data_IF_266338505404
#
_entry.id   IF_266338505404
#
_cell.length_a   1.000
_cell.length_b   1.000
_cell.length_c   1.000
_cell.angle_alpha   90.00
_cell.angle_beta   90.00
_cell.angle_gamma   90.00
#
_symmetry.space_group_name_H-M   'P 1'
#
loop_
_entity.id
_entity.type
_entity.pdbx_description
1 polymer ?
#
# COMPACT_ATOMS: atom_id res chain seq x y z
N UNK A 1 33.57 9.27 19.07
CA UNK A 1 32.46 8.58 19.39
C UNK A 1 31.73 7.91 18.09
N UNK A 2 30.95 7.63 18.06
CA UNK A 2 30.12 7.12 17.68
C UNK A 2 29.04 8.49 17.26
N UNK A 3 28.87 8.96 15.76
CA UNK A 3 27.94 9.61 15.59
C UNK A 3 26.68 9.11 15.17
N UNK A 4 25.41 10.21 15.06
CA UNK A 4 23.98 9.56 14.96
C UNK A 4 23.90 9.34 13.26
N UNK A 5 24.75 9.73 12.53
CA UNK A 5 24.39 9.53 11.12
C UNK A 5 25.62 7.70 10.91
N UNK A 6 26.19 7.25 11.63
CA UNK A 6 26.75 6.01 11.87
C UNK A 6 25.61 5.26 11.99
N UNK A 7 24.80 5.36 13.25
CA UNK A 7 23.97 4.43 13.60
C UNK A 7 23.01 4.06 12.61
N UNK A 8 22.34 5.37 11.62
CA UNK A 8 21.54 5.26 10.33
C UNK A 8 21.93 4.68 9.59
N UNK A 9 23.30 5.15 9.28
CA UNK A 9 23.62 4.01 8.10
C UNK A 9 24.29 2.30 8.42
N UNK A 10 24.49 1.99 9.67
CA UNK A 10 24.07 1.00 9.84
C UNK A 10 23.44 0.05 10.23
N UNK A 11 21.93 0.56 10.36
CA UNK A 11 20.87 0.12 10.52
C UNK A 11 20.36 -0.04 9.18
N UNK A 12 21.06 0.76 7.81
CA UNK A 12 20.40 0.94 6.51
C UNK A 12 21.18 -0.01 5.99
N UNK A 13 22.58 -0.26 6.28
CA UNK A 13 23.47 -1.66 5.91
C UNK A 13 23.17 -2.72 6.54
N UNK A 14 22.40 -2.71 7.51
CA UNK A 14 21.52 -4.12 8.22
C UNK A 14 20.45 -4.11 7.13
N UNK A 15 19.04 -3.68 6.88
CA UNK A 15 18.20 -3.48 6.40
C UNK A 15 18.77 -4.47 4.81
N UNK A 16 19.42 -3.65 4.38
CA UNK A 16 19.83 -4.00 2.70
C UNK A 16 20.71 -5.46 2.83
N UNK A 17 21.10 -6.12 3.87
CA UNK A 17 21.75 -7.34 3.30
C UNK A 17 20.55 -8.26 4.35
N UNK A 18 20.06 -7.95 5.36
CA UNK A 18 19.00 -8.90 5.87
C UNK A 18 17.67 -9.05 5.44
N UNK A 19 16.91 -8.35 4.66
CA UNK A 19 15.46 -7.93 3.55
C UNK A 19 15.99 -8.80 2.86
N UNK A 20 16.81 -8.76 2.00
CA UNK A 20 17.09 -9.28 0.89
C UNK A 20 16.61 -10.86 0.43
N UNK A 21 17.12 -12.29 1.70
CA UNK A 21 16.71 -13.45 1.68
C UNK A 21 15.74 -13.42 2.15
N UNK A 22 14.84 -12.38 3.13
CA UNK A 22 13.81 -12.87 3.58
C UNK A 22 12.90 -12.63 2.44
N UNK A 23 12.80 -11.29 1.69
CA UNK A 23 12.06 -11.25 0.41
C UNK A 23 12.17 -11.75 -0.51
N UNK A 24 12.95 -12.28 -0.73
CA UNK A 24 13.36 -13.60 -1.60
C UNK A 24 12.50 -14.90 -0.98
N UNK A 25 12.61 -15.69 -0.17
CA UNK A 25 11.48 -16.28 0.70
C UNK A 25 10.07 -16.91 0.75
N UNK A 26 9.51 -14.99 0.83
CA UNK A 26 8.54 -14.85 0.80
C UNK A 26 7.75 -15.13 -0.92
N UNK A 27 8.57 -14.44 -1.67
CA UNK A 27 8.29 -14.46 -3.31
C UNK A 27 8.21 -15.25 -3.68
N UNK A 28 8.79 -16.36 -3.34
CA UNK A 28 9.13 -17.59 -3.68
C UNK A 28 7.75 -18.79 -2.80
N UNK A 29 7.79 -18.46 -1.49
CA UNK A 29 6.93 -19.31 -0.82
C UNK A 29 5.04 -18.97 -1.29
N UNK A 30 5.03 -17.58 -1.31
CA UNK A 30 3.65 -17.09 -2.25
C UNK A 30 3.55 -16.96 -3.40
N UNK A 31 4.20 -17.25 -3.77
CA UNK A 31 4.08 -17.89 -5.88
C UNK A 31 4.13 -16.83 -6.04
N UNK A 32 4.69 -15.10 -6.24
CA UNK A 32 4.96 -14.12 -6.57
C UNK A 32 5.25 -14.04 -7.68
N UNK A 33 6.66 -14.81 -7.87
CA UNK A 33 7.27 -14.86 -8.88
C UNK A 33 8.02 -16.40 -9.08
N UNK A 34 8.10 -17.38 -10.16
CA UNK A 34 8.33 -18.67 -10.32
C UNK A 34 9.92 -18.84 -10.54
N UNK A 35 10.76 -19.73 -9.84
CA UNK A 35 12.01 -19.57 -10.04
C UNK A 35 12.46 -19.30 -11.42
N UNK A 36 11.85 -20.00 -12.01
CA UNK A 36 12.84 -19.95 -13.52
C UNK A 36 12.83 -18.28 -14.19
N UNK A 37 12.14 -17.43 -13.51
CA UNK A 37 12.12 -16.00 -14.24
C UNK A 37 13.22 -15.65 -13.13
N UNK A 38 13.05 -15.60 -12.13
CA UNK A 38 13.95 -15.29 -11.11
C UNK A 38 15.76 -15.56 -11.35
N UNK A 39 15.82 -15.14 -12.64
CA UNK A 39 17.33 -15.03 -12.94
C UNK A 39 18.51 -14.35 -11.88
N UNK A 40 19.28 -15.72 -11.48
CA UNK A 40 20.57 -15.43 -9.79
C UNK A 40 19.52 -14.61 -8.80
N UNK A 41 18.05 -15.48 -8.97
CA UNK A 41 17.46 -15.16 -7.72
C UNK A 41 16.95 -13.70 -7.53
N UNK A 42 17.35 -13.22 -8.38
CA UNK A 42 16.39 -11.65 -8.47
C UNK A 42 15.48 -11.10 -8.62
N UNK A 43 14.44 -11.19 -7.43
CA UNK A 43 13.01 -10.46 -7.31
C UNK A 43 12.94 -8.84 -7.65
N UNK A 44 13.87 -7.96 -7.43
CA UNK A 44 13.77 -6.63 -8.35
C UNK A 44 13.07 -7.05 -9.41
N UNK A 45 13.07 -7.65 -10.28
CA UNK A 45 12.39 -7.89 -11.99
C UNK A 45 10.79 -7.70 -11.28
N UNK A 46 10.49 -8.02 -10.27
CA UNK A 46 9.04 -7.48 -10.19
C UNK A 46 8.74 -6.12 -10.29
N UNK A 47 9.37 -4.92 -9.29
CA UNK A 47 9.16 -3.76 -9.49
C UNK A 47 9.71 -3.22 -10.79
N UNK A 48 10.66 -3.42 -11.60
CA UNK A 48 10.93 -3.27 -13.11
C UNK A 48 9.78 -3.37 -13.73
N UNK A 49 9.18 -4.37 -13.81
CA UNK A 49 7.76 -4.68 -14.90
C UNK A 49 6.82 -4.36 -14.54
N UNK A 50 6.04 -3.79 -13.02
CA UNK A 50 5.44 -3.10 -12.41
C UNK A 50 5.61 -1.48 -12.90
N UNK A 51 6.82 -1.00 -12.38
CA UNK A 51 6.96 0.15 -13.29
C UNK A 51 6.94 0.73 -14.78
N UNK A 52 7.25 -0.55 -15.44
CA UNK A 52 6.95 -0.64 -16.94
C UNK A 52 5.43 -0.58 -16.95
N UNK A 53 4.54 -1.16 -16.50
CA UNK A 53 3.12 -1.40 -16.53
C UNK A 53 2.40 -0.30 -16.07
N UNK A 54 2.93 0.41 -15.43
CA UNK A 54 2.56 2.45 -14.77
C UNK A 54 3.16 3.05 -15.55
N UNK A 55 3.94 2.76 -16.61
CA UNK A 55 4.10 4.00 -17.53
C UNK A 55 5.16 4.77 -17.01
N UNK A 56 5.98 4.03 -16.20
CA UNK A 56 7.13 4.85 -15.46
C UNK A 56 8.18 3.48 -15.91
N UNK A 57 9.40 4.50 -16.66
CA UNK A 57 10.70 3.84 -17.36
C UNK A 57 11.64 4.30 -16.71
N UNK A 58 12.52 3.59 -15.51
CA UNK A 58 13.44 3.54 -14.95
C UNK A 58 14.86 3.17 -16.06
N UNK A 59 16.17 3.57 -15.70
CA UNK A 59 16.90 2.77 -15.65
C UNK A 59 17.54 1.51 -15.27
N UNK A 60 17.44 -0.11 -15.84
CA UNK A 60 17.52 -1.03 -15.01
C UNK A 60 18.35 -1.31 -14.40
N UNK A 61 19.44 -0.46 -13.90
CA UNK A 61 20.40 -0.24 -12.77
C UNK A 61 19.91 0.05 -11.35
N UNK A 62 18.78 1.02 -11.59
CA UNK A 62 18.04 1.52 -10.62
C UNK A 62 17.30 0.09 -9.68
N UNK A 63 17.29 -1.04 -9.86
CA UNK A 63 16.46 -2.27 -9.99
C UNK A 63 17.58 -3.23 -8.97
N UNK A 64 17.71 -2.84 -7.72
CA UNK A 64 18.91 -3.81 -7.13
C UNK A 64 18.61 -4.88 -6.06
N UNK A 65 18.49 -5.92 -5.99
CA UNK A 65 17.57 -6.36 -4.48
C UNK A 65 18.52 -6.20 -3.47
N UNK A 66 19.32 -5.61 -3.18
CA UNK A 66 19.77 -5.00 -1.85
C UNK A 66 20.21 -3.59 -1.51
N UNK A 67 19.68 -2.83 -2.36
CA UNK A 67 19.09 -1.68 -2.67
C UNK A 67 17.74 -1.38 -1.22
N UNK A 68 18.12 -0.82 -0.51
CA UNK A 68 16.75 -0.37 0.82
C UNK A 68 15.61 0.06 -0.14
N UNK A 69 15.61 0.72 -0.84
CA UNK A 69 14.85 1.18 -1.84
C UNK A 69 13.62 0.49 -2.32
N UNK A 70 14.57 -0.35 -3.17
CA UNK A 70 13.79 -1.73 -3.81
C UNK A 70 13.26 -2.54 -2.96
N UNK A 71 13.57 -3.22 -1.73
CA UNK A 71 13.41 -3.70 -1.07
C UNK A 71 12.07 -3.01 0.00
N UNK A 72 11.90 -2.06 0.16
CA UNK A 72 11.00 -1.18 1.23
C UNK A 72 9.84 -1.30 -0.07
N UNK A 73 9.78 -0.68 -0.89
CA UNK A 73 9.07 -0.81 -2.60
C UNK A 73 8.04 -2.01 -2.67
N UNK A 74 8.78 -3.46 -2.63
CA UNK A 74 8.33 -4.69 -2.59
C UNK A 74 7.56 -4.73 -1.36
N UNK A 75 7.59 -4.51 0.24
CA UNK A 75 7.25 -4.42 1.21
C UNK A 75 5.73 -3.79 1.19
N UNK A 76 5.47 -2.13 0.39
CA UNK A 76 4.96 -1.18 0.45
C UNK A 76 4.07 -1.08 -0.43
N UNK A 77 4.58 -1.43 -1.92
CA UNK A 77 3.62 -1.35 -3.07
C UNK A 77 2.65 -2.31 -3.41
N UNK A 78 1.76 -2.41 -3.86
CA UNK A 78 0.76 -3.57 -4.51
C UNK A 78 1.05 -3.84 -6.04
N UNK A 79 1.46 -5.11 -6.02
CA UNK A 79 1.87 -6.42 -6.45
C UNK A 79 0.92 -6.99 -7.08
N UNK A 80 0.14 -5.95 -7.99
CA UNK A 80 -1.03 -6.27 -9.14
C UNK A 80 -2.20 -7.12 -8.90
N UNK A 81 -2.44 -8.26 -9.37
CA UNK A 81 -3.12 -9.66 -8.97
C UNK A 81 -3.44 -10.19 -7.37
N UNK A 82 -2.28 -10.00 -7.22
CA UNK A 82 -1.33 -10.87 -5.77
C UNK A 82 -1.51 -9.30 -4.47
N UNK A 83 -2.33 -8.19 -4.76
CA UNK A 83 -2.63 -7.53 -3.98
C UNK A 83 -1.17 -6.86 -3.15
N UNK A 84 -1.22 -7.06 -1.73
CA UNK A 84 -0.10 -6.53 -0.50
C UNK A 84 0.24 -8.31 -0.21
N UNK A 85 1.28 -8.57 -0.99
CA UNK A 85 1.41 -10.29 -0.25
C UNK A 85 2.35 -10.14 1.08
N UNK A 86 2.52 -9.74 1.20
CA UNK A 86 4.00 -9.58 2.39
C UNK A 86 3.05 -8.94 3.57
N UNK A 87 2.28 -8.12 3.58
CA UNK A 87 1.71 -8.03 4.06
C UNK A 87 0.24 -8.57 5.53
N UNK A 88 0.37 -8.35 6.64
CA UNK A 88 -0.69 -8.82 7.68
C UNK A 88 -1.67 -8.34 7.43
N UNK A 89 -3.11 -8.77 8.49
CA UNK A 89 -4.30 -8.26 8.72
C UNK A 89 -4.20 -7.01 9.23
N UNK A 90 -3.43 -6.52 9.85
CA UNK A 90 -3.42 -4.80 11.04
C UNK A 90 -2.60 -4.23 9.47
N UNK A 91 -1.44 -4.57 8.78
CA UNK A 91 -1.19 -3.36 7.53
C UNK A 91 -0.20 -3.53 8.64
N UNK A 92 0.48 -3.74 9.08
CA UNK A 92 2.02 -3.68 9.94
C UNK A 92 3.37 -3.74 9.13
N UNK A 93 3.17 -4.44 8.05
CA UNK A 93 4.11 -4.63 7.06
C UNK A 93 4.46 -3.27 6.71
N UNK A 94 3.53 -3.43 5.81
CA UNK A 94 3.50 -1.62 4.77
C UNK A 94 3.51 -0.42 5.42
N UNK A 95 3.12 -0.29 6.60
CA UNK A 95 3.01 0.83 7.72
C UNK A 95 4.43 1.18 7.97
N UNK A 96 5.25 -0.30 9.00
CA UNK A 96 6.64 -0.17 9.29
C UNK A 96 7.74 0.01 8.27
N UNK A 97 7.26 -0.32 6.82
CA UNK A 97 8.29 -0.36 5.64
C UNK A 97 7.94 0.93 4.93
N UNK A 98 6.73 1.90 4.80
CA UNK A 98 6.98 3.08 4.88
C UNK A 98 7.36 4.06 5.58
N UNK A 99 7.52 3.83 6.75
CA UNK A 99 8.19 4.77 8.06
C UNK A 99 9.85 4.92 7.26
N UNK A 100 10.02 3.47 7.17
CA UNK A 100 11.38 3.52 6.42
C UNK A 100 12.17 4.04 5.09
N UNK A 101 10.90 4.03 4.77
CA UNK A 101 11.15 4.42 3.34
C UNK A 101 11.53 6.20 3.22
N UNK A 102 10.86 7.20 3.99
CA UNK A 102 11.23 8.13 4.37
C UNK A 102 12.37 8.45 5.07
N UNK A 103 12.95 7.54 5.96
CA UNK A 103 14.47 7.35 6.91
C UNK A 103 15.11 7.14 5.67
N UNK A 104 15.12 6.21 4.60
CA UNK A 104 15.92 5.81 3.50
C UNK A 104 16.21 7.34 2.63
N UNK A 105 15.51 7.86 2.14
CA UNK A 105 15.01 9.00 1.08
C UNK A 105 15.70 10.24 2.08
N UNK A 106 15.29 10.30 3.50
CA UNK A 106 16.63 11.71 3.87
C UNK A 106 17.91 10.98 4.35
N UNK A 107 18.51 9.79 4.34
CA UNK A 107 19.81 9.51 4.45
C UNK A 107 20.23 9.82 2.81
N UNK A 108 19.29 9.56 2.02
CA UNK A 108 20.15 9.34 0.55
C UNK A 108 20.14 10.67 -0.12
N UNK A 109 19.61 12.01 0.71
CA UNK A 109 20.04 13.34 0.18
C UNK A 109 20.65 13.83 1.51
N UNK A 110 21.27 13.43 2.18
CA UNK A 110 22.15 13.71 3.29
C UNK A 110 21.83 14.22 4.18
N UNK A 111 20.25 14.19 4.84
CA UNK A 111 19.64 14.81 6.03
C UNK A 111 20.45 14.33 7.20
N UNK A 112 20.07 15.37 8.00
CA UNK A 112 20.46 15.69 9.40
C UNK A 112 19.47 14.92 10.25
N UNK A 113 19.92 13.85 10.99
CA UNK A 113 19.48 13.10 12.07
C UNK A 113 19.43 13.14 13.79
N UNK A 114 18.77 13.37 14.47
CA UNK A 114 19.08 13.12 16.04
C UNK A 114 18.99 12.37 16.55
N UNK A 115 18.83 12.15 17.85
CA UNK A 115 19.44 10.90 18.59
C UNK A 115 17.89 10.30 18.78
N UNK A 116 16.48 10.75 18.67
CA UNK A 116 15.69 9.98 18.57
C UNK A 116 15.39 9.48 17.15
N UNK A 117 15.33 10.24 16.54
CA UNK A 117 15.49 9.27 14.87
C UNK A 117 16.33 7.75 15.27
N UNK A 118 17.74 8.21 15.63
CA UNK A 118 18.76 6.88 16.04
C UNK A 118 18.32 5.87 16.53
N UNK A 119 17.09 6.17 17.62
CA UNK A 119 16.31 4.88 18.33
C UNK A 119 15.07 4.50 17.54
N UNK A 120 15.01 5.47 17.17
CA UNK A 120 13.28 5.13 16.32
C UNK A 120 13.56 4.04 14.85
N UNK A 121 14.62 4.45 14.16
CA UNK A 121 14.71 3.72 13.01
C UNK A 121 15.19 2.41 13.55
N UNK A 122 15.62 1.67 14.23
CA UNK A 122 15.87 0.24 14.86
C UNK A 122 14.97 -0.33 15.63
N UNK A 123 13.91 0.73 16.30
CA UNK A 123 12.75 0.01 16.67
C UNK A 123 11.21 -0.18 15.53
N UNK A 124 11.45 0.76 14.42
CA UNK A 124 10.79 0.38 13.29
C UNK A 124 11.27 -0.80 12.32
N UNK A 125 12.62 -0.74 12.13
CA UNK A 125 12.93 -2.08 11.57
C UNK A 125 12.99 -3.45 12.45
N UNK A 126 13.21 -3.35 13.77
CA UNK A 126 12.70 -4.28 14.41
C UNK A 126 10.94 -5.12 14.52
N UNK A 127 10.07 -4.12 14.70
CA UNK A 127 8.80 -4.49 14.42
C UNK A 127 8.43 -4.82 13.01
N UNK A 128 9.03 -4.13 12.19
CA UNK A 128 8.86 -4.83 10.40
C UNK A 128 9.45 -6.36 10.20
N UNK A 129 10.78 -6.77 10.73
CA UNK A 129 11.08 -7.64 11.46
C UNK A 129 10.41 -8.78 12.12
N UNK A 130 9.57 -8.60 13.03
CA UNK A 130 8.46 -9.02 13.29
C UNK A 130 7.33 -9.49 12.58
N UNK A 131 6.65 -8.28 12.29
CA UNK A 131 5.40 -8.30 11.26
C UNK A 131 6.07 -9.45 10.03
N UNK A 132 7.25 -9.56 9.19
CA UNK A 132 7.56 -10.59 8.88
C UNK A 132 7.99 -11.65 9.09
N UNK A 133 7.49 -12.33 10.91
CA UNK A 133 7.46 -13.40 11.20
C UNK A 133 9.34 -13.74 12.08
N UNK A 134 10.29 -12.74 11.18
CA UNK A 134 11.78 -12.97 11.24
C UNK A 134 12.34 -12.37 12.68
N UNK A 135 11.93 -13.17 13.68
CA UNK A 135 12.12 -12.90 15.24
C UNK A 135 13.51 -12.90 15.71
N UNK A 136 14.44 -13.40 15.34
CA UNK A 136 15.37 -13.39 15.26
C UNK A 136 16.19 -12.16 15.22
N UNK A 137 15.98 -11.63 14.01
CA UNK A 137 16.16 -10.21 13.77
C UNK A 137 15.41 -9.16 14.54
N UNK A 138 14.53 -9.49 14.64
CA UNK A 138 13.59 -8.30 15.66
C UNK A 138 14.49 -8.38 16.92
N UNK A 139 14.49 -9.43 17.78
CA UNK A 139 15.36 -9.38 19.13
C UNK A 139 16.56 -8.85 18.73
N UNK A 140 17.54 -9.18 17.95
CA UNK A 140 18.35 -8.55 18.20
C UNK A 140 18.69 -7.13 17.94
N UNK A 141 17.65 -6.89 16.96
CA UNK A 141 17.59 -4.80 16.61
C UNK A 141 17.15 -4.18 18.23
N UNK A 142 16.21 -5.13 18.59
CA UNK A 142 15.69 -4.24 19.85
C UNK A 142 16.71 -4.29 20.77
N UNK A 143 17.75 -5.48 20.91
CA UNK A 143 18.75 -4.99 21.91
C UNK A 143 19.87 -3.90 21.57
N UNK A 144 19.77 -3.79 20.36
CA UNK A 144 20.73 -2.63 19.19
C UNK A 144 19.86 -1.15 19.79
N UNK A 145 18.71 -1.12 19.85
CA UNK A 145 18.29 0.13 20.15
C UNK A 145 18.08 0.58 21.43
N UNK A 146 17.91 -0.71 22.47
CA UNK A 146 18.00 -0.32 24.16
C UNK A 146 19.11 0.35 24.27
N UNK A 147 20.15 -0.91 23.91
CA UNK A 147 21.94 -0.25 24.34
C UNK A 147 22.06 1.10 23.72
N UNK A 148 21.58 1.64 22.57
CA UNK A 148 21.59 2.93 21.62
C UNK A 148 21.13 4.01 23.05
N UNK A 149 19.95 3.88 22.99
CA UNK A 149 18.71 4.17 23.93
C UNK A 149 19.70 4.77 25.47
N UNK A 150 20.30 3.57 25.72
CA UNK A 150 20.66 3.86 27.08
C UNK A 150 22.18 5.00 27.05
N UNK A 151 22.87 4.63 25.54
CA UNK A 151 24.50 5.36 25.39
C UNK A 151 23.76 7.30 25.24
N UNK A 152 22.41 7.08 24.46
CA UNK A 152 22.36 8.32 23.98
C UNK A 152 21.72 9.48 24.79
N UNK A 153 20.92 8.79 25.64
CA UNK A 153 20.35 9.47 26.69
C UNK A 153 20.36 9.27 28.31
N UNK A 154 21.45 8.14 28.65
CA UNK A 154 21.80 7.93 30.06
C UNK A 154 20.68 7.39 30.84
N UNK A 155 19.84 7.31 30.22
CA UNK A 155 18.62 6.05 31.17
C UNK A 155 19.38 5.11 31.12
N UNK A 156 19.47 4.70 32.82
CA UNK A 156 19.19 3.21 33.02
C UNK A 156 18.26 2.49 32.62
N UNK A 157 18.59 1.35 32.25
CA UNK A 157 17.31 0.36 31.94
C UNK A 157 16.77 0.01 33.07
N UNK A 158 15.27 -0.04 32.81
CA UNK A 158 14.01 0.37 34.06
C UNK A 158 14.23 -1.33 34.37
N UNK A 159 14.67 -1.62 34.86
CA UNK A 159 14.33 -2.45 35.74
C UNK A 159 13.31 -3.35 35.97
N UNK A 160 12.85 -4.56 35.40
CA UNK A 160 11.58 -4.71 34.96
C UNK A 160 11.33 -5.43 36.65
N UNK A 161 10.57 -4.36 37.20
CA UNK A 161 9.65 -3.97 38.44
C UNK A 161 8.91 -5.59 38.54
N UNK A 162 8.98 -6.64 37.84
CA UNK A 162 7.87 -7.53 38.28
C UNK A 162 7.08 -7.31 39.33
N UNK A 163 5.78 -6.99 39.18
CA UNK A 163 4.16 -6.53 40.22
C UNK A 163 4.61 -6.71 41.44
N UNK A 164 5.16 -6.34 42.75
CA UNK A 164 4.97 -7.21 43.80
C UNK A 164 3.64 -7.01 44.09
N UNK A 165 2.68 -8.12 43.58
CA UNK A 165 1.34 -8.10 44.14
C UNK A 165 1.28 -8.03 45.75
N UNK A 166 1.15 -7.45 46.19
CA UNK A 166 1.09 -7.58 48.07
C UNK A 166 0.11 -8.33 48.31
N UNK A 167 0.40 -9.24 49.77
CA UNK A 167 -0.84 -10.31 49.86
C UNK A 167 -1.69 -9.72 50.10
N UNK A 168 -2.13 -8.06 50.41
CA UNK A 168 -3.59 -7.69 50.47
C UNK A 168 -3.80 -7.94 48.94
N UNK A 169 -3.15 -7.46 47.73
CA UNK A 169 -3.84 -7.44 46.38
C UNK A 169 -4.18 -8.98 46.41
N UNK A 170 -3.59 -10.20 46.81
CA UNK A 170 -3.64 -11.41 46.32
C UNK A 170 -4.60 -11.62 46.99
N UNK A 171 -5.12 -11.57 48.25
CA UNK A 171 -6.58 -11.83 49.25
C UNK A 171 -7.63 -10.62 48.75
N UNK A 172 -7.33 -9.84 48.10
CA UNK A 172 -8.45 -8.98 47.67
C UNK A 172 -9.21 -9.57 46.39
N UNK A 173 -8.12 -10.19 45.45
CA UNK A 173 -8.40 -11.42 44.77
C UNK A 173 -9.24 -12.54 44.42
N UNK A 174 -8.43 -13.56 45.46
CA UNK A 174 -8.97 -14.13 46.17
C UNK A 174 -10.65 -13.62 47.08
N UNK A 175 -10.62 -13.13 47.77
CA UNK A 175 -12.24 -12.61 48.45
C UNK A 175 -13.28 -12.26 46.54
N UNK A 176 -12.40 -11.81 45.92
CA UNK A 176 -13.21 -11.34 44.29
C UNK A 176 -13.71 -12.54 43.96
N UNK A 177 -12.86 -13.84 44.09
CA UNK A 177 -13.14 -14.95 43.50
C UNK A 177 -13.98 -16.01 43.80
N UNK A 178 -13.82 -15.86 45.22
CA UNK A 178 -14.81 -16.68 46.76
C UNK A 178 -16.60 -15.99 46.25
N UNK A 179 -16.71 -14.13 46.03
CA UNK A 179 -17.73 -14.12 45.76
C UNK A 179 -18.64 -14.10 44.23
N UNK A 180 -17.83 -14.70 43.58
CA UNK A 180 -18.61 -15.02 42.75
C UNK A 180 -18.84 -16.75 42.11
N UNK A 181 -18.68 -17.26 43.33
CA UNK A 181 -19.11 -18.71 43.38
C UNK A 181 -20.77 -18.61 44.30
N UNK A 182 -20.87 -17.53 45.08
CA UNK A 182 -21.90 -17.92 45.73
C UNK A 182 -23.28 -17.55 45.06
N UNK A 183 -23.11 -17.34 43.83
CA UNK A 183 -24.30 -16.52 42.64
C UNK A 183 -25.14 -18.05 42.07
N UNK A 184 -25.66 -18.75 42.85
CA UNK A 184 -26.71 -19.63 42.16
C UNK A 184 -28.10 -18.98 41.56
N UNK A 185 -28.31 -18.85 40.34
CA UNK A 185 -29.24 -18.70 39.82
C UNK A 185 -30.55 -19.09 40.02
N UNK A 186 -31.71 -18.12 40.37
CA UNK A 186 -32.83 -19.04 40.64
C UNK A 186 -33.84 -19.33 39.57
N UNK A 187 -34.15 -20.46 39.90
CA UNK A 187 -35.00 -21.29 38.47
C UNK A 187 -36.85 -20.76 38.85
N UNK A 188 -36.62 -20.00 37.71
CA UNK A 188 -38.31 -19.84 37.09
C UNK A 188 -39.51 -19.87 38.27
N UNK A 189 -40.36 -18.69 38.42
CA UNK A 189 -42.06 -19.14 38.59
C UNK A 189 -42.41 -17.56 38.12
N UNK A 190 -43.74 -17.36 37.70
CA UNK A 190 -44.47 -16.15 37.57
C UNK A 190 -45.13 -15.29 36.15
N UNK A 191 -45.70 -16.48 35.69
CA UNK A 191 -46.84 -15.86 34.93
C UNK A 191 -46.94 -14.78 33.99
N UNK A 192 -47.32 -14.67 32.89
CA UNK A 192 -48.09 -13.81 32.03
C UNK A 192 -49.43 -13.20 32.77
N UNK A 193 -49.44 -12.01 32.02
CA UNK A 193 -50.71 -11.35 31.65
C UNK A 193 -51.18 -10.45 30.88
N UNK A 194 -51.87 -11.11 29.95
CA UNK A 194 -52.59 -10.27 28.67
C UNK A 194 -52.54 -8.53 29.12
N UNK A 195 -52.54 -7.60 27.61
CA UNK A 195 -52.98 -7.69 26.49
C UNK A 195 -52.82 -6.66 25.76
N UNK A 196 -53.84 -6.11 24.31
CA UNK A 196 -54.32 -6.73 23.24
C UNK A 196 -53.83 -6.63 21.99
N UNK A 197 -54.01 -7.46 20.96
CA UNK A 197 -54.54 -7.32 19.74
C UNK A 197 -53.83 -6.04 18.92
N UNK A 198 -53.76 -6.09 17.96
CA UNK A 198 -53.90 -7.31 16.80
C UNK A 198 -52.40 -7.32 15.79
N UNK A 199 -52.98 -8.07 14.10
CA UNK A 199 -53.95 -8.40 13.73
C UNK A 199 -53.32 -9.57 12.91
N UNK A 200 -53.43 -10.07 11.53
CA UNK A 200 -53.14 -10.97 10.64
C UNK A 200 -52.20 -11.34 9.29
N UNK A 201 -51.64 -12.42 9.25
CA UNK A 201 -52.51 -13.64 9.00
C UNK A 201 -52.59 -14.02 7.64
N UNK A 202 -52.58 -14.89 6.80
CA UNK A 202 -51.60 -16.07 6.93
C UNK A 202 -50.59 -16.48 5.35
N UNK A 203 -49.30 -17.55 5.61
CA UNK A 203 -49.27 -18.40 4.68
C UNK A 203 -48.87 -20.12 5.68
N UNK A 204 -49.65 -21.19 4.93
CA UNK A 204 -49.48 -22.11 5.67
C UNK A 204 -49.72 -23.30 4.48
N UNK A 205 -49.04 -24.38 4.74
CA UNK A 205 -47.48 -25.56 4.28
C UNK A 205 -47.68 -26.47 3.95
N UNK A 206 -46.75 -27.26 4.07
CA UNK A 206 -46.82 -28.65 3.86
C UNK A 206 -46.26 -29.06 2.73
N UNK A 207 -45.11 -30.63 2.04
CA UNK A 207 -44.48 -31.34 3.14
C UNK A 207 -43.33 -31.83 2.45
N UNK A 208 -42.86 -32.88 3.02
CA UNK A 208 -41.62 -33.35 2.22
C UNK A 208 -42.12 -34.79 2.62
N UNK A 209 -41.85 -35.61 2.05
CA UNK A 209 -40.79 -36.63 1.55
C UNK A 209 -39.73 -37.50 1.17
N UNK A 210 -38.65 -37.73 1.24
CA UNK A 210 -37.94 -38.89 0.99
C UNK A 210 -37.52 -39.50 -0.28
N UNK A 211 -36.38 -40.54 0.01
CA UNK A 211 -35.91 -41.11 -1.43
C UNK A 211 -35.88 -42.70 -1.72
N UNK A 212 -35.55 -43.16 -2.34
CA UNK A 212 -34.59 -44.30 -2.05
C UNK A 212 -33.12 -44.41 -3.02
N UNK A 213 -32.53 -44.60 -2.73
CA UNK A 213 -31.02 -45.58 -3.35
C UNK A 213 -31.26 -46.51 -4.37
N UNK A 214 -30.45 -47.26 -5.17
CA UNK A 214 -28.80 -46.97 -5.48
C UNK A 214 -28.42 -47.94 -6.90
N UNK A 215 -26.66 -47.33 -7.70
CA UNK A 215 -26.35 -48.43 -7.68
C UNK A 215 -24.64 -48.03 -8.28
N UNK A 216 -23.76 -48.77 -8.06
CA UNK A 216 -22.70 -48.41 -8.92
C UNK A 216 -22.48 -48.55 -10.91
N UNK A 217 -21.44 -48.93 -10.85
CA UNK A 217 -20.61 -49.64 -11.88
C UNK A 217 -19.58 -48.60 -12.79
N UNK A 218 -18.19 -49.04 -13.20
CA UNK A 218 -16.86 -48.99 -12.88
C UNK A 218 -16.47 -48.09 -14.17
N UNK A 219 -15.66 -47.19 -14.48
CA UNK A 219 -13.91 -47.50 -15.23
C UNK A 219 -14.00 -47.58 -16.47
N UNK A 220 -14.53 -46.98 -17.54
CA UNK A 220 -12.94 -47.19 -18.70
C UNK A 220 -13.15 -45.99 -19.00
N UNK A 221 -11.34 -45.97 -19.70
CA UNK A 221 -11.07 -44.87 -20.36
C UNK A 221 -10.15 -45.31 -22.06
N UNK A 222 -10.80 -44.24 -23.10
CA UNK A 222 -10.36 -45.44 -24.09
C UNK A 222 -9.44 -44.32 -25.01
N UNK A 223 -8.20 -44.14 -24.92
CA UNK A 223 -7.31 -43.16 -25.90
C UNK A 223 -7.64 -43.51 -27.36
N UNK A 224 -8.10 -42.61 -28.22
CA UNK A 224 -7.98 -42.23 -29.78
C UNK A 224 -7.13 -40.64 -29.99
N UNK A 225 -6.24 -41.31 -30.93
CA UNK A 225 -5.39 -40.87 -31.74
C UNK A 225 -5.88 -39.74 -32.98
N UNK A 226 -5.71 -38.60 -33.34
CA UNK A 226 -5.66 -37.92 -35.09
C UNK A 226 -4.21 -38.24 -35.53
N UNK A 227 -4.02 -38.64 -37.12
CA UNK A 227 -3.01 -38.74 -37.72
C UNK A 227 -2.76 -37.29 -38.75
N UNK A 228 -1.46 -37.13 -38.90
CA UNK A 228 -0.63 -36.07 -39.56
C UNK A 228 -0.92 -36.55 -41.13
N UNK A 229 -1.33 -35.43 -41.85
CA UNK A 229 -0.58 -34.58 -43.15
C UNK A 229 -1.28 -33.53 -43.94
N UNK A 230 -0.44 -32.52 -44.53
CA UNK A 230 0.61 -31.96 -43.99
C UNK A 230 0.64 -30.12 -44.48
N UNK A 231 1.90 -29.73 -44.29
CA UNK A 231 1.81 -28.49 -44.28
C UNK A 231 1.41 -26.93 -45.62
N UNK A 232 0.95 -25.88 -45.32
CA UNK A 232 0.93 -24.70 -45.73
C UNK A 232 1.77 -23.40 -45.33
N UNK A 233 2.72 -23.34 -45.81
CA UNK A 233 3.47 -22.02 -45.07
C UNK A 233 2.78 -20.73 -45.42
N UNK A 234 2.73 -20.25 -44.29
CA UNK A 234 2.75 -18.65 -43.85
C UNK A 234 3.98 -18.23 -43.08
N UNK A 235 4.90 -17.64 -42.86
CA UNK A 235 5.80 -16.69 -42.44
C UNK A 235 4.75 -15.84 -40.88
N UNK A 236 4.91 -16.63 -39.75
CA UNK A 236 4.72 -16.36 -38.64
C UNK A 236 5.91 -15.44 -37.75
N UNK A 237 5.89 -13.90 -37.41
CA UNK A 237 6.38 -13.05 -37.52
C UNK A 237 7.05 -13.94 -35.65
N UNK A 238 8.38 -13.81 -35.49
CA UNK A 238 8.95 -14.61 -34.05
C UNK A 238 8.51 -13.72 -33.26
N UNK A 239 7.58 -14.99 -32.24
CA UNK A 239 6.66 -14.82 -30.88
C UNK A 239 8.15 -14.71 -30.42
N UNK A 240 7.92 -14.02 -29.19
CA UNK A 240 8.64 -14.35 -28.25
C UNK A 240 8.08 -15.30 -27.16
N UNK A 241 8.94 -15.88 -26.56
CA UNK A 241 8.78 -17.36 -26.15
C UNK A 241 7.76 -16.82 -24.57
N UNK A 242 6.58 -17.17 -24.62
CA UNK A 242 5.70 -16.77 -23.09
C UNK A 242 6.44 -17.45 -21.94
N UNK A 243 7.48 -17.99 -22.03
CA UNK A 243 8.49 -18.90 -20.68
C UNK A 243 9.01 -17.38 -19.98
N UNK A 244 9.05 -16.23 -20.72
CA UNK A 244 9.80 -15.54 -20.08
C UNK A 244 8.94 -14.01 -19.12
N UNK A 245 7.96 -14.24 -19.09
CA UNK A 245 6.74 -13.30 -18.68
C UNK A 245 6.35 -13.52 -17.21
N UNK A 246 7.28 -12.88 -16.18
CA UNK A 246 6.47 -13.74 -14.61
C UNK A 246 5.41 -13.74 -14.53
N UNK A 247 5.27 -15.07 -13.90
CA UNK A 247 4.01 -15.15 -13.61
C UNK A 247 3.65 -14.36 -12.43
N UNK A 248 2.94 -12.94 -12.54
CA UNK A 248 2.16 -12.37 -11.98
C UNK A 248 1.16 -12.46 -12.96
N UNK A 249 -0.01 -12.60 -12.56
CA UNK A 249 -0.90 -12.20 -13.80
C UNK A 249 -0.60 -10.41 -13.83
N UNK A 250 0.26 -10.26 -14.53
CA UNK A 250 0.30 -8.50 -14.90
C UNK A 250 -0.64 -9.43 -16.15
N UNK A 251 -1.85 -9.60 -16.48
CA UNK A 251 -3.37 -9.19 -17.43
C UNK A 251 -3.06 -8.08 -17.91
N UNK A 252 -3.35 -7.60 -18.83
CA UNK A 252 -3.68 -6.11 -19.51
C UNK A 252 -4.52 -5.40 -19.34
N UNK A 253 -4.91 -5.81 -17.65
CA UNK A 253 -5.86 -4.90 -16.85
C UNK A 253 -5.28 -3.75 -16.46
N UNK A 254 -5.40 -2.02 -17.25
CA UNK A 254 -4.75 -1.01 -15.98
C UNK A 254 -4.58 -0.94 -14.77
N UNK A 255 -3.96 -0.86 -14.16
CA UNK A 255 -4.05 -1.11 -12.78
C UNK A 255 -4.94 0.80 -12.12
N UNK A 256 -5.57 0.17 -11.29
CA UNK A 256 -6.76 1.41 -10.60
C UNK A 256 -6.63 2.01 -9.44
N UNK A 257 -6.66 3.43 -9.70
CA UNK A 257 -6.49 3.95 -8.47
C UNK A 257 -6.18 3.75 -7.77
N UNK A 258 -4.94 3.73 -6.54
CA UNK A 258 -4.99 3.77 -5.16
C UNK A 258 -4.23 4.75 -4.29
N UNK A 259 -5.33 5.50 -3.15
CA UNK A 259 -4.92 6.03 -2.66
C UNK A 259 -3.49 6.08 -1.35
N UNK A 260 -2.73 6.76 -1.02
CA UNK A 260 -1.73 6.47 0.05
C UNK A 260 -2.36 6.41 0.95
N UNK A 261 -2.69 5.86 1.73
CA UNK A 261 -2.45 5.48 3.39
C UNK A 261 -1.74 6.80 4.22
N UNK A 262 -2.27 7.65 5.08
CA UNK A 262 -1.71 8.32 6.06
C UNK A 262 -1.02 7.39 7.07
N UNK A 263 0.12 7.64 6.79
CA UNK A 263 0.85 7.26 8.00
C UNK A 263 1.71 7.92 9.09
N UNK A 264 1.89 7.79 10.38
CA UNK A 264 2.47 8.63 10.85
C UNK A 264 4.33 9.05 11.13
N UNK A 265 4.33 10.05 10.10
CA UNK A 265 6.08 10.09 10.37
C UNK A 265 6.25 11.28 10.85
N UNK A 266 6.04 11.88 11.98
CA UNK A 266 6.01 12.89 12.74
C UNK A 266 5.38 13.15 13.69
N UNK A 267 5.81 14.24 14.57
CA UNK A 267 4.79 15.23 15.38
C UNK A 267 4.14 16.86 14.32
N UNK A 268 3.22 16.92 14.81
CA UNK A 268 2.92 18.18 14.13
C UNK A 268 3.91 19.49 14.50
N UNK A 269 4.05 19.67 15.70
CA UNK A 269 5.65 20.60 15.84
C UNK A 269 6.58 20.66 15.17
N UNK A 270 6.71 19.99 14.04
CA UNK A 270 7.23 19.81 13.16
C UNK A 270 7.34 21.05 12.84
N UNK A 271 5.71 21.67 12.27
CA UNK A 271 5.14 22.55 11.22
C UNK A 271 5.80 24.30 12.08
N UNK A 272 5.68 24.04 13.52
CA UNK A 272 6.12 25.08 14.37
C UNK A 272 7.42 25.82 14.22
N UNK A 273 8.40 24.77 13.90
CA UNK A 273 10.25 24.84 13.50
C UNK A 273 9.99 24.82 12.28
N UNK A 274 9.54 25.11 11.19
CA UNK A 274 9.97 24.71 9.63
C UNK A 274 11.20 25.58 9.08
N UNK A 275 11.47 26.57 9.91
CA UNK A 275 13.12 27.04 9.73
C UNK A 275 14.32 26.27 9.90
N UNK A 276 13.90 25.01 10.84
CA UNK A 276 14.98 24.20 11.17
C UNK A 276 15.23 22.92 9.49
N UNK A 277 16.09 23.00 9.24
CA UNK A 277 16.44 22.67 7.44
C UNK A 277 16.14 21.15 8.12
N UNK A 278 16.21 20.41 8.83
CA UNK A 278 15.82 18.68 9.43
C UNK A 278 14.12 18.60 9.14
N UNK A 279 13.60 19.73 9.59
CA UNK A 279 12.14 19.39 9.72
C UNK A 279 11.24 19.99 8.33
N UNK A 280 12.00 20.96 7.60
CA UNK A 280 11.96 21.23 6.02
C UNK A 280 12.08 20.37 5.30
N UNK A 281 13.08 19.49 5.51
CA UNK A 281 13.76 17.99 4.54
C UNK A 281 12.56 16.90 4.84
N UNK A 282 12.23 16.65 6.38
CA UNK A 282 11.60 15.45 6.38
C UNK A 282 9.74 15.89 6.04
N UNK A 283 9.74 16.65 5.91
CA UNK A 283 8.39 17.48 5.26
C UNK A 283 8.35 17.30 3.57
N UNK A 284 9.56 17.79 2.81
CA UNK A 284 9.92 17.08 1.23
C UNK A 284 10.01 15.55 1.41
N UNK A 285 10.73 15.31 1.93
CA UNK A 285 10.91 13.75 2.00
C UNK A 285 9.87 13.04 2.05
N UNK A 286 8.72 13.30 3.07
CA UNK A 286 6.96 12.76 3.03
C UNK A 286 6.98 12.91 1.88
N UNK A 287 6.91 13.95 1.23
CA UNK A 287 6.07 14.64 -0.02
C UNK A 287 6.25 14.34 -1.20
N UNK A 288 7.71 13.65 -1.35
CA UNK A 288 8.41 13.15 -2.11
C UNK A 288 7.79 11.45 -2.38
N UNK A 289 7.96 10.82 -1.37
CA UNK A 289 7.72 9.58 -1.14
C UNK A 289 5.73 9.65 -1.30
N UNK A 290 4.77 10.43 -1.11
CA UNK A 290 3.20 10.37 -1.38
C UNK A 290 3.28 10.52 -3.27
N UNK A 291 4.17 11.49 -3.56
CA UNK A 291 4.35 11.76 -5.14
C UNK A 291 4.94 10.97 -6.03
N UNK A 292 5.45 10.10 -5.20
CA UNK A 292 6.25 9.29 -6.06
C UNK A 292 4.99 7.55 -5.77
N UNK A 293 4.50 7.69 -4.69
CA UNK A 293 3.24 6.69 -4.80
C UNK A 293 1.77 6.96 -5.52
N UNK A 294 1.21 8.32 -5.65
CA UNK A 294 0.13 8.76 -5.86
C UNK A 294 0.04 9.37 -7.52
N UNK A 295 1.44 9.78 -7.58
CA UNK A 295 2.12 10.31 -8.90
C UNK A 295 1.10 10.28 -10.03
N UNK A 296 0.71 11.35 -11.34
CA UNK A 296 0.34 12.50 -10.73
C UNK A 296 -0.32 12.79 -9.98
N UNK A 297 -0.17 13.86 -8.98
CA UNK A 297 -0.64 14.47 -7.76
C UNK A 297 -1.51 15.58 -8.00
N UNK A 298 -2.82 15.72 -7.58
CA UNK A 298 -3.12 17.55 -7.04
C UNK A 298 -1.91 17.87 -5.43
N UNK A 299 -1.85 19.36 -6.04
CA UNK A 299 -0.65 20.02 -5.15
C UNK A 299 -1.71 20.04 -3.87
N UNK A 300 -2.55 20.30 -3.71
CA UNK A 300 -3.38 20.87 -2.47
C UNK A 300 -4.32 19.13 -1.77
N UNK A 301 -4.18 17.94 -2.47
CA UNK A 301 -4.30 16.86 -1.92
C UNK A 301 -2.69 16.71 -1.55
N UNK A 302 -2.02 16.50 -2.01
CA UNK A 302 -0.22 16.10 -1.98
C UNK A 302 0.22 17.12 0.00
N UNK A 303 -0.68 18.42 -0.40
CA UNK A 303 -0.32 18.91 0.91
C UNK A 303 -0.98 18.26 2.24
N UNK A 304 -2.48 18.09 1.91
CA UNK A 304 -3.43 17.59 3.12
C UNK A 304 -2.78 16.31 3.34
N UNK A 305 -2.02 15.17 2.65
CA UNK A 305 -1.65 14.24 3.01
C UNK A 305 -0.23 14.28 3.81
N UNK A 306 0.48 14.89 3.29
CA UNK A 306 1.70 15.62 3.71
C UNK A 306 1.49 15.96 5.77
N UNK A 307 0.04 17.26 5.89
CA UNK A 307 -0.25 17.24 7.11
C UNK A 307 -0.78 16.37 8.10
N UNK A 308 -1.51 15.29 7.18
CA UNK A 308 -2.07 14.22 8.04
C UNK A 308 -0.57 13.35 8.35
N UNK A 309 0.16 13.21 7.52
CA UNK A 309 1.49 12.35 8.14
C UNK A 309 2.48 12.68 9.40
N UNK A 310 2.14 14.18 9.43
CA UNK A 310 2.50 14.47 10.74
C UNK A 310 1.75 15.39 11.95
N UNK A 311 0.44 14.08 12.03
CA UNK A 311 -0.19 14.24 13.27
C UNK A 311 -1.51 15.15 13.20
N UNK A 312 -1.32 16.19 12.25
CA UNK A 312 -2.24 17.35 12.01
C UNK A 312 -4.06 16.92 11.86
N UNK A 313 -4.86 16.49 12.62
CA UNK A 313 -6.02 16.17 12.25
C UNK A 313 -7.16 17.20 11.43
N UNK A 314 -6.56 18.44 11.42
CA UNK A 314 -6.96 19.07 10.63
C UNK A 314 -6.02 19.78 9.67
N UNK A 315 -5.92 20.11 7.74
CA UNK A 315 -5.57 20.98 7.06
C UNK A 315 -5.49 22.14 7.16
N UNK A 316 -4.91 23.15 8.17
CA UNK A 316 -5.15 24.38 8.20
C UNK A 316 -4.18 25.58 6.82
N UNK A 317 -4.71 26.42 5.93
CA UNK A 317 -4.53 27.02 5.13
C UNK A 317 -2.79 27.24 5.29
N UNK A 318 -2.73 27.57 6.62
CA UNK A 318 -1.36 28.31 7.05
C UNK A 318 0.00 27.24 6.56
N UNK A 319 -0.58 25.40 7.47
CA UNK A 319 0.25 24.98 7.31
C UNK A 319 0.54 24.13 5.90
N UNK A 320 -0.81 24.03 4.79
CA UNK A 320 -1.04 23.57 3.68
C UNK A 320 0.12 24.38 2.40
N UNK A 321 0.55 26.31 3.09
CA UNK A 321 1.00 26.73 2.65
C UNK A 321 2.58 26.59 2.68
N UNK A 322 2.69 26.20 4.03
CA UNK A 322 4.05 25.59 4.20
C UNK A 322 4.65 24.67 3.32
N UNK A 323 3.60 23.20 3.26
CA UNK A 323 4.37 22.67 2.44
C UNK A 323 4.15 22.67 0.94
N UNK A 324 3.28 23.47 0.36
CA UNK A 324 3.34 23.90 -0.88
C UNK A 324 4.49 25.06 -1.37
N UNK A 325 4.59 25.82 -0.19
CA UNK A 325 6.02 26.50 -0.51
C UNK A 325 7.37 25.58 -0.86
N UNK A 326 7.25 24.25 0.09
CA UNK A 326 8.56 23.53 0.29
C UNK A 326 8.46 22.08 -1.53
N UNK A 327 7.22 22.10 -1.40
CA UNK A 327 7.42 21.23 -2.77
C UNK A 327 6.96 22.00 -4.19
N UNK A 328 7.55 23.16 -4.75
CA UNK A 328 7.43 24.25 -5.26
C UNK A 328 8.83 24.68 -5.52
N UNK A 329 9.58 24.92 -4.38
CA UNK A 329 10.73 26.03 -4.59
C UNK A 329 11.93 24.98 -4.03
N UNK A 330 11.69 24.04 -3.18
CA UNK A 330 12.98 23.36 -2.35
C UNK A 330 12.81 22.08 -2.63
N UNK A 331 11.96 21.26 -3.13
CA UNK A 331 12.54 19.88 -3.39
C UNK A 331 13.04 19.67 -4.82
N UNK A 332 14.21 18.28 -5.23
CA UNK A 332 14.51 18.40 -6.62
C UNK A 332 14.17 17.49 -7.08
N UNK A 333 13.51 16.59 -6.72
CA UNK A 333 12.52 15.66 -7.37
C UNK A 333 11.00 15.31 -7.82
N UNK A 334 10.91 16.75 -7.43
CA UNK A 334 9.38 17.02 -7.73
C UNK A 334 9.20 18.37 -8.72
N UNK A 335 8.50 18.08 -9.70
CA UNK A 335 8.10 18.98 -10.58
C UNK A 335 6.63 19.56 -10.20
N UNK A 336 6.59 20.66 -10.30
CA UNK A 336 4.74 21.30 -10.49
C UNK A 336 4.18 21.62 -11.48
N UNK A 337 3.24 21.05 -12.23
CA UNK A 337 2.91 22.03 -13.88
C UNK A 337 1.92 23.22 -13.52
N UNK A 338 1.30 23.61 -14.89
CA UNK A 338 0.78 24.75 -14.70
C UNK A 338 -0.86 24.50 -14.67
N UNK A 339 -1.24 23.29 -14.23
CA UNK A 339 -2.88 22.86 -14.10
C UNK A 339 -2.88 22.75 -12.58
N UNK A 340 -1.50 22.55 -11.89
CA UNK A 340 -1.64 22.47 -10.12
C UNK A 340 -1.25 21.19 -10.19
N UNK A 341 -0.79 20.32 -10.87
CA UNK A 341 -0.05 18.88 -10.21
C UNK A 341 1.18 18.29 -10.00
N UNK A 342 1.72 17.79 -9.30
CA UNK A 342 2.56 17.47 -8.76
C UNK A 342 3.45 16.28 -9.70
N UNK A 343 4.37 16.15 -10.10
CA UNK A 343 4.80 14.67 -10.77
C UNK A 343 6.50 14.84 -10.23
N UNK A 344 6.51 13.19 -9.86
CA UNK A 344 7.75 12.77 -9.59
C UNK A 344 8.70 12.71 -10.92
N UNK A 345 10.23 12.95 -10.73
CA UNK A 345 11.13 12.37 -11.37
C UNK A 345 10.69 11.05 -11.99
N UNK A 346 10.31 10.14 -11.54
CA UNK A 346 10.32 8.84 -12.08
C UNK A 346 9.06 8.65 -13.08
N UNK A 347 7.93 10.01 -13.51
CA UNK A 347 7.09 10.11 -14.46
C UNK A 347 7.56 11.34 -15.58
N UNK A 348 8.32 11.25 -16.31
CA UNK A 348 7.68 12.39 -17.25
C UNK A 348 6.20 12.62 -17.81
N UNK A 349 5.94 13.70 -17.94
CA UNK A 349 4.68 14.08 -18.06
C UNK A 349 4.46 14.45 -19.73
N UNK A 350 5.75 13.93 -20.64
CA UNK A 350 5.58 14.13 -22.07
C UNK A 350 5.33 13.39 -22.51
N UNK A 351 5.74 11.66 -22.20
CA UNK A 351 5.60 10.75 -22.61
C UNK A 351 4.54 9.65 -21.53
N UNK A 352 4.44 9.76 -20.67
CA UNK A 352 3.38 8.97 -19.96
C UNK A 352 2.01 8.67 -20.08
N UNK A 353 1.85 8.01 -21.02
CA UNK A 353 0.08 7.53 -21.40
C UNK A 353 -0.41 6.80 -20.55
N UNK A 354 -0.27 6.84 -19.71
CA UNK A 354 -1.06 5.68 -18.83
C UNK A 354 -2.45 6.45 -18.12
N UNK A 355 -3.71 5.93 -17.69
CA UNK A 355 -4.98 6.36 -16.70
C UNK A 355 -5.20 5.46 -15.70
N UNK A 356 -5.67 5.78 -15.02
CA UNK A 356 -5.98 4.50 -13.79
C UNK A 356 -7.86 5.08 -13.35
N UNK A 357 -8.48 4.07 -13.82
CA UNK A 357 -10.00 3.40 -13.38
C UNK A 357 -9.78 3.35 -12.47
N UNK A 358 -11.15 4.04 -12.05
CA UNK A 358 -12.08 3.82 -10.71
C UNK A 358 -13.15 3.05 -10.38
N UNK A 359 -12.92 1.63 -9.71
CA UNK A 359 -14.27 1.11 -9.72
C UNK A 359 -15.00 1.90 -8.79
N UNK A 360 -14.71 2.60 -8.21
CA UNK A 360 -16.07 3.85 -7.30
C UNK A 360 -16.43 4.61 -8.19
N UNK A 361 -17.52 5.25 -7.04
CA UNK A 361 -17.91 7.29 -6.83
C UNK A 361 -16.83 7.85 -5.67
N UNK A 362 -16.19 6.82 -4.75
CA UNK A 362 -15.94 7.13 -3.60
C UNK A 362 -14.39 7.55 -3.56
N UNK A 363 -13.70 7.19 -4.95
CA UNK A 363 -12.11 7.66 -5.11
C UNK A 363 -12.11 8.84 -5.27
N UNK A 364 -11.01 9.19 -5.41
CA UNK A 364 -10.46 10.77 -5.82
C UNK A 364 -11.40 11.80 -6.76
N UNK A 365 -11.68 13.01 -5.88
CA UNK A 365 -12.01 14.08 -6.47
C UNK A 365 -11.80 14.30 -8.16
N UNK A 366 -12.87 14.65 -8.99
CA UNK A 366 -12.18 14.65 -10.15
C UNK A 366 -11.55 15.64 -10.64
N UNK A 367 -11.09 16.68 -9.94
CA UNK A 367 -10.45 18.06 -10.05
C UNK A 367 -8.87 17.27 -9.61
N UNK A 368 -8.87 15.80 -8.51
CA UNK A 368 -7.90 15.05 -7.97
C UNK A 368 -7.15 14.32 -9.12
N UNK A 369 -8.10 14.72 -10.03
CA UNK A 369 -7.53 13.61 -11.74
C UNK A 369 -6.49 14.63 -12.41
N UNK A 370 -5.48 14.15 -13.15
CA UNK A 370 -4.66 15.05 -13.81
C UNK A 370 -5.04 15.12 -14.76
N UNK A 371 -5.47 16.43 -16.02
CA UNK A 371 -5.72 16.79 -16.96
C UNK A 371 -5.01 15.89 -17.89
N UNK A 372 -3.33 15.62 -17.73
CA UNK A 372 -3.02 14.37 -18.90
C UNK A 372 -3.75 13.06 -18.88
N UNK A 373 -3.86 12.56 -17.01
CA UNK A 373 -4.52 11.41 -17.41
C UNK A 373 -5.55 10.99 -17.68
N UNK A 374 -6.76 12.21 -17.79
CA UNK A 374 -7.83 12.24 -18.20
C UNK A 374 -7.62 12.18 -19.92
N UNK A 375 -6.77 13.33 -20.47
CA UNK A 375 -6.51 12.76 -21.86
C UNK A 375 -5.63 11.51 -22.32
N UNK A 376 -5.61 10.79 -21.82
CA UNK A 376 -4.48 9.28 -22.13
C UNK A 376 -6.17 8.46 -22.12
N UNK A 377 -6.69 8.82 -20.97
CA UNK A 377 -8.31 8.28 -21.35
C UNK A 377 -8.67 8.11 -22.36
N UNK A 378 -8.92 9.58 -22.92
CA UNK A 378 -9.67 9.57 -24.05
C UNK A 378 -9.09 9.46 -25.38
N UNK A 379 -8.06 9.77 -25.38
CA UNK A 379 -6.99 9.02 -26.41
C UNK A 379 -6.92 7.46 -26.73
N UNK A 380 -7.35 7.24 -25.29
CA UNK A 380 -7.75 5.06 -25.62
C UNK A 380 -9.25 4.87 -26.30
N UNK A 381 -10.05 5.63 -25.68
CA UNK A 381 -11.24 5.42 -26.63
C UNK A 381 -11.16 5.92 -28.10
N UNK A 382 -10.88 7.17 -28.11
CA UNK A 382 -10.72 7.52 -29.82
C UNK A 382 -10.25 6.80 -30.40
N UNK A 383 -8.94 5.94 -30.05
CA UNK A 383 -8.12 4.59 -30.67
C UNK A 383 -8.56 3.23 -30.65
N UNK A 384 -9.68 3.26 -29.84
CA UNK A 384 -10.33 1.98 -29.89
C UNK A 384 -11.79 1.84 -29.63
N UNK A 385 -12.39 2.36 -30.66
CA UNK A 385 -14.11 2.61 -30.65
C UNK A 385 -15.08 1.28 -30.59
N UNK A 386 -14.62 0.15 -30.26
CA UNK A 386 -14.63 -0.71 -30.39
C UNK A 386 -15.38 -1.22 -28.47
N UNK A 387 -14.69 -0.13 -27.66
CA UNK A 387 -14.83 -0.26 -26.35
C UNK A 387 -15.89 0.12 -25.73
N UNK A 388 -16.71 1.28 -26.61
CA UNK A 388 -17.56 1.69 -26.43
C UNK A 388 -18.96 1.40 -26.10
N UNK A 389 -19.71 1.44 -25.30
CA UNK A 389 -20.86 0.91 -25.65
C UNK A 389 -22.11 1.25 -26.95
N UNK A 390 -22.85 1.14 -26.90
CA UNK A 390 -23.75 1.41 -28.11
C UNK A 390 -24.51 2.51 -27.73
N UNK A 391 -24.16 3.42 -29.01
CA UNK A 391 -24.65 5.10 -28.62
C UNK A 391 -23.90 5.78 -27.83
N UNK A 392 -22.69 4.89 -27.14
CA UNK A 392 -21.99 6.04 -25.94
C UNK A 392 -21.13 7.03 -26.38
N UNK A 393 -21.08 8.64 -26.41
CA UNK A 393 -19.99 9.21 -26.77
C UNK A 393 -18.33 8.77 -26.00
N UNK A 394 -17.48 8.99 -26.44
CA UNK A 394 -16.19 8.98 -26.23
C UNK A 394 -15.85 9.79 -24.73
N UNK A 395 -16.32 11.29 -24.37
CA UNK A 395 -16.60 11.62 -23.08
C UNK A 395 -17.40 11.10 -22.07
N UNK A 396 -18.28 10.65 -22.38
CA UNK A 396 -19.10 9.77 -21.87
C UNK A 396 -18.62 8.34 -20.86
N UNK A 397 -17.70 7.76 -21.80
CA UNK A 397 -16.86 6.50 -21.44
C UNK A 397 -15.45 7.43 -20.74
N UNK A 398 -14.77 7.93 -21.11
CA UNK A 398 -14.10 8.69 -20.34
C UNK A 398 -14.67 9.35 -19.12
N UNK A 399 -15.47 9.86 -18.64
CA UNK A 399 -16.15 10.35 -17.51
C UNK A 399 -16.54 8.80 -16.46
N UNK A 400 -17.09 7.48 -17.08
CA UNK A 400 -17.37 6.51 -16.63
C UNK A 400 -16.59 5.76 -15.76
N UNK A 401 -15.18 6.05 -16.63
CA UNK A 401 -13.72 5.03 -15.80
C UNK A 401 -13.37 6.11 -15.03
N UNK A 402 -13.78 7.46 -14.76
CA UNK A 402 -13.50 8.40 -13.54
C UNK A 402 -14.37 7.97 -12.32
N UNK A 403 -15.31 6.98 -12.24
CA UNK A 403 -16.68 7.44 -11.85
C UNK A 403 -17.65 8.34 -11.17
N UNK A 404 -17.96 9.10 -12.56
CA UNK A 404 -18.40 10.08 -12.86
C UNK A 404 -19.68 9.74 -13.99
N UNK A 405 -20.96 10.01 -13.97
CA UNK A 405 -22.24 10.16 -14.85
C UNK A 405 -22.84 11.21 -15.01
N UNK A 406 -22.19 12.66 -14.38
CA UNK A 406 -22.74 13.92 -15.22
C UNK A 406 -21.81 14.36 -15.10
N UNK A 407 -21.48 15.49 -16.30
CA UNK A 407 -20.94 16.84 -16.56
C UNK A 407 -21.25 17.99 -15.41
N UNK A 408 -20.81 18.28 -13.95
CA UNK A 408 -20.85 19.24 -13.52
C UNK A 408 -20.27 20.68 -14.63
N UNK A 409 -20.38 21.90 -13.63
CA UNK A 409 -19.41 22.82 -14.28
C UNK A 409 -17.91 22.52 -13.97
N UNK A 410 -17.63 22.15 -12.95
CA UNK A 410 -16.40 21.18 -12.07
C UNK A 410 -15.16 20.65 -13.55
N UNK A 411 -16.47 19.65 -13.53
CA UNK A 411 -15.92 18.24 -14.45
C UNK A 411 -15.99 18.65 -15.77
N UNK A 412 -17.06 19.94 -16.28
CA UNK A 412 -17.09 20.38 -17.82
C UNK A 412 -15.50 21.14 -17.51
N UNK A 413 -15.05 22.05 -17.06
CA UNK A 413 -13.95 23.14 -16.77
C UNK A 413 -12.89 22.15 -16.78
N UNK A 414 -12.45 21.35 -16.08
CA UNK A 414 -11.43 20.22 -16.07
C UNK A 414 -11.03 19.18 -17.33
N UNK A 415 -12.43 18.88 -17.94
CA UNK A 415 -12.57 18.66 -19.15
C UNK A 415 -11.98 19.09 -19.97
N UNK A 416 -12.21 20.49 -20.17
CA UNK A 416 -11.69 21.16 -21.26
C UNK A 416 -10.35 21.67 -20.90
N UNK A 417 -10.24 21.41 -20.45
CA UNK A 417 -8.27 21.65 -19.69
C UNK A 417 -7.58 20.44 -20.38
N UNK A 418 -8.29 18.77 -19.89
CA UNK A 418 -7.50 17.80 -20.92
C UNK A 418 -7.86 17.65 -22.31
N UNK A 419 -8.81 18.23 -23.14
CA UNK A 419 -9.14 18.48 -24.18
C UNK A 419 -8.17 19.44 -25.12
N UNK A 420 -7.56 20.22 -24.44
CA UNK A 420 -6.41 21.30 -24.80
C UNK A 420 -5.01 20.42 -25.00
N UNK A 421 -4.99 19.28 -24.48
CA UNK A 421 -3.56 18.31 -24.00
C UNK A 421 -3.87 17.03 -25.59
N UNK A 422 -5.18 16.59 -25.43
CA UNK A 422 -5.42 15.86 -26.90
C UNK A 422 -4.67 15.98 -28.04
#
# INVERSE_FOLDING_TARGET
MTTVGTHIQSCMGYLSRELNPVILRQVLAKGIARPEVLHNNDWSIVLRLMDENKGRRRDPKVYKPTDVQCQLRMLTERLGSAGYPFDNANREVSTYAAELRIFRNRWAHNEDFDRDDAVRIYGTTARLFTALGEHTHASQLERVRDDLRVKLFGLKTPVPVAPQITEEVRQAIARTEMRKSDVQAPVGAFAKRTAPKRNAVPQTPSQRPMAPQRSLDSVTVTQTTPKSYPASDKEIPKQESETSRPVLALESKRYPFEPWQTIPMGEPSVFESMRNKANAASVRSTASEIAEFEGPIELNRLCRLVTYCFGLGRAYKNRLNQVSHQVRNNSEDLTVDEHGFVWPESIDRETWAEFRPHAEISGRAFEEISPVEIANAWRYFDANPELLDDGQDVQSAVLATFGRKRCTAVVKKHLELAKTLI
#
